data_IF_995826303516
#
_entry.id   IF_995826303516
#
_cell.length_a   1.000
_cell.length_b   1.000
_cell.length_c   1.000
_cell.angle_alpha   90.00
_cell.angle_beta   90.00
_cell.angle_gamma   90.00
#
_symmetry.space_group_name_H-M   'P 1'
#
loop_
_entity.id
_entity.type
_entity.pdbx_description
1 polymer ?
#
# COMPACT_ATOMS: atom_id res chain seq x y z
N UNK A 1 11.05 -4.33 -23.97
CA UNK A 1 9.54 -4.10 -23.81
C UNK A 1 9.21 -5.15 -23.13
N UNK A 2 9.47 -6.62 -22.95
CA UNK A 2 9.30 -7.76 -22.15
C UNK A 2 9.75 -7.17 -20.55
N UNK A 3 11.16 -6.30 -20.89
CA UNK A 3 11.61 -6.39 -19.21
C UNK A 3 10.98 -5.21 -18.01
N UNK A 4 10.58 -4.00 -19.26
CA UNK A 4 9.59 -3.58 -18.30
C UNK A 4 8.35 -3.97 -17.77
N UNK A 5 7.82 -5.13 -18.56
CA UNK A 5 6.43 -5.61 -17.44
C UNK A 5 6.55 -6.29 -16.65
N UNK A 6 7.78 -6.70 -16.31
CA UNK A 6 8.37 -7.46 -14.97
C UNK A 6 8.55 -6.47 -14.25
N UNK A 7 8.99 -5.73 -14.30
CA UNK A 7 9.68 -4.75 -13.19
C UNK A 7 8.42 -3.55 -13.06
N UNK A 8 7.68 -3.71 -13.89
CA UNK A 8 5.62 -3.10 -13.34
C UNK A 8 4.99 -4.19 -13.20
N UNK A 9 4.89 -5.02 -11.99
CA UNK A 9 3.68 -5.52 -11.48
C UNK A 9 2.74 -5.92 -12.28
N UNK A 10 2.41 -6.45 -13.51
CA UNK A 10 1.58 -7.08 -14.16
C UNK A 10 0.88 -7.85 -13.69
N UNK A 11 -0.66 -8.30 -13.31
CA UNK A 11 -1.20 -9.44 -12.55
C UNK A 11 -1.06 -10.67 -12.70
N UNK A 12 0.12 -10.94 -13.66
CA UNK A 12 0.18 -12.40 -14.21
C UNK A 12 1.25 -12.67 -13.30
N UNK A 13 2.06 -12.16 -12.94
CA UNK A 13 2.83 -12.59 -11.59
C UNK A 13 2.35 -12.70 -10.23
N UNK A 14 1.22 -12.84 -10.29
CA UNK A 14 0.47 -13.14 -8.65
C UNK A 14 0.83 -14.64 -8.70
N UNK A 15 1.06 -15.74 -9.78
CA UNK A 15 1.24 -17.27 -9.86
C UNK A 15 2.25 -17.73 -9.24
N UNK A 16 3.56 -17.33 -9.19
CA UNK A 16 5.08 -16.89 -9.07
C UNK A 16 5.26 -15.76 -8.18
N UNK A 17 4.86 -15.74 -7.43
CA UNK A 17 5.63 -14.52 -6.66
C UNK A 17 6.93 -14.33 -6.84
N UNK A 18 7.62 -14.11 -7.72
CA UNK A 18 9.04 -13.93 -7.97
C UNK A 18 9.69 -12.40 -7.22
N UNK A 19 10.38 -12.21 -6.76
CA UNK A 19 10.56 -11.27 -5.97
C UNK A 19 11.56 -10.16 -7.26
N UNK A 20 12.02 -9.16 -7.13
CA UNK A 20 12.65 -8.74 -8.12
C UNK A 20 13.96 -9.47 -7.77
N UNK A 21 15.18 -9.46 -8.73
CA UNK A 21 16.34 -9.84 -8.52
C UNK A 21 17.37 -8.66 -8.51
N UNK A 22 17.75 -8.45 -7.44
CA UNK A 22 18.94 -7.42 -7.14
C UNK A 22 19.71 -7.30 -8.35
N UNK A 23 20.28 -8.39 -8.89
CA UNK A 23 21.53 -8.38 -10.13
C UNK A 23 20.40 -7.42 -11.23
N UNK A 24 19.41 -7.39 -11.33
CA UNK A 24 18.62 -7.16 -12.52
C UNK A 24 18.14 -5.74 -12.45
N UNK A 25 18.03 -5.05 -11.18
CA UNK A 25 17.80 -3.82 -10.77
C UNK A 25 19.15 -3.54 -11.32
N UNK A 26 20.27 -3.63 -11.11
CA UNK A 26 21.88 -2.94 -11.29
C UNK A 26 21.71 -2.88 -12.28
N UNK A 27 21.58 -4.06 -13.57
CA UNK A 27 22.18 -3.81 -14.43
C UNK A 27 21.18 -2.94 -15.67
N UNK A 28 19.85 -3.09 -14.74
CA UNK A 28 18.90 -2.38 -15.59
C UNK A 28 19.11 -0.31 -15.06
N UNK A 29 19.23 -0.25 -13.82
CA UNK A 29 19.66 1.25 -13.63
C UNK A 29 21.06 1.80 -14.14
N UNK A 30 22.19 0.67 -14.26
CA UNK A 30 23.45 1.14 -14.59
C UNK A 30 23.06 1.45 -16.35
N UNK A 31 22.68 0.79 -16.90
CA UNK A 31 22.54 0.59 -18.27
C UNK A 31 21.42 1.53 -19.35
N UNK A 32 20.61 2.17 -18.12
CA UNK A 32 19.00 2.95 -18.69
C UNK A 32 19.62 4.20 -18.16
N UNK A 33 20.27 4.68 -16.88
CA UNK A 33 20.65 5.64 -16.33
C UNK A 33 19.13 6.20 -15.69
N UNK A 34 18.36 5.33 -15.14
CA UNK A 34 16.76 6.01 -14.46
C UNK A 34 17.62 6.69 -13.21
N UNK A 35 16.84 7.35 -13.02
CA UNK A 35 16.41 8.19 -11.91
C UNK A 35 15.77 7.78 -10.65
N UNK A 36 15.27 6.36 -10.58
CA UNK A 36 14.22 5.69 -10.07
C UNK A 36 13.68 4.64 -10.51
N UNK A 37 13.63 3.70 -9.74
CA UNK A 37 12.88 2.63 -10.24
C UNK A 37 12.21 1.64 -9.31
N UNK A 38 10.91 1.28 -9.69
CA UNK A 38 9.90 0.22 -9.03
C UNK A 38 10.73 -1.35 -8.80
N UNK A 39 10.44 -1.62 -7.85
CA UNK A 39 10.71 -3.24 -7.88
C UNK A 39 9.91 -4.08 -6.86
N UNK A 40 9.46 -5.28 -7.04
CA UNK A 40 8.35 -5.93 -6.14
C UNK A 40 9.08 -7.08 -5.50
N UNK A 41 9.19 -6.62 -4.04
CA UNK A 41 9.55 -6.99 -2.60
C UNK A 41 8.32 -8.17 -2.22
N UNK A 42 7.16 -7.96 -2.37
CA UNK A 42 5.88 -9.13 -2.12
C UNK A 42 5.06 -8.38 -2.04
N UNK A 43 4.56 -6.56 -2.52
CA UNK A 43 3.36 -6.17 -2.84
C UNK A 43 2.73 -6.51 -3.89
N UNK A 44 1.49 -6.25 -3.97
CA UNK A 44 0.81 -6.44 -4.87
C UNK A 44 -0.75 -5.39 -4.88
N UNK A 45 -1.33 -4.90 -5.80
CA UNK A 45 -2.33 -3.76 -6.80
C UNK A 45 -3.30 -4.17 -5.71
N UNK A 46 -3.92 -3.48 -5.53
CA UNK A 46 -5.52 -4.14 -5.35
C UNK A 46 -5.64 -3.96 -3.42
N UNK A 47 -7.08 -4.58 -3.24
CA UNK A 47 -7.19 -4.72 -1.73
C UNK A 47 -7.56 -6.34 -1.74
N UNK A 48 -7.23 -7.26 -2.20
CA UNK A 48 -7.00 -8.82 -2.02
C UNK A 48 -6.07 -8.76 -3.13
N UNK A 49 -4.68 -8.51 -2.12
CA UNK A 49 -3.22 -8.75 -2.01
C UNK A 49 -3.00 -10.38 -1.61
N UNK A 50 -3.68 -10.44 -0.84
CA UNK A 50 -3.13 -12.09 -0.60
C UNK A 50 -4.38 -12.87 -0.09
N UNK A 51 -3.93 -14.09 -0.55
CA UNK A 51 -5.33 -14.82 0.05
C UNK A 51 -5.07 -15.87 1.41
N UNK A 52 -6.60 -16.25 2.13
CA UNK A 52 -6.64 -16.74 3.42
C UNK A 52 -5.54 -17.76 3.86
N UNK A 53 -4.41 -18.41 2.72
CA UNK A 53 -3.69 -19.37 2.97
C UNK A 53 -1.95 -18.87 2.80
N UNK A 54 -2.19 -17.86 2.61
CA UNK A 54 -1.20 -17.28 2.13
C UNK A 54 -0.79 -16.41 3.73
N UNK A 55 -1.40 -16.00 4.69
CA UNK A 55 -1.56 -15.32 5.74
C UNK A 55 -1.73 -16.41 7.03
N UNK A 56 -0.93 -15.45 8.40
CA UNK A 56 -1.03 -16.66 9.33
C UNK A 56 -2.08 -15.56 10.40
N UNK A 57 -2.68 -16.36 11.43
CA UNK A 57 -3.54 -15.32 12.18
C UNK A 57 -2.17 -15.16 13.46
N UNK A 58 -2.66 -13.20 13.56
CA UNK A 58 -2.05 -13.47 14.83
C UNK A 58 -2.44 -13.63 16.37
N UNK A 59 -1.75 -14.21 17.13
CA UNK A 59 -2.79 -14.75 18.48
C UNK A 59 -3.08 -13.65 19.03
N UNK A 60 -2.36 -12.26 19.02
CA UNK A 60 -3.00 -11.35 19.73
C UNK A 60 -3.93 -10.62 19.54
N UNK A 61 -3.77 -9.88 18.03
CA UNK A 61 -5.19 -9.61 17.28
C UNK A 61 -5.71 -10.30 16.97
N UNK A 62 -6.06 -11.43 16.37
CA UNK A 62 -6.82 -12.28 15.60
C UNK A 62 -7.12 -12.29 14.45
N UNK A 63 -6.30 -11.11 14.37
CA UNK A 63 -5.99 -10.73 12.65
C UNK A 63 -5.35 -11.60 11.49
N UNK A 64 -5.61 -11.58 10.36
CA UNK A 64 -4.77 -12.26 9.58
C UNK A 64 -3.98 -10.88 8.68
N UNK A 65 -2.77 -11.62 8.75
CA UNK A 65 -0.99 -10.91 9.15
C UNK A 65 -0.39 -11.57 7.37
N UNK A 66 -0.37 -11.05 6.21
CA UNK A 66 0.49 -11.47 5.30
C UNK A 66 1.55 -11.43 5.68
N UNK A 67 2.58 -12.45 4.70
CA UNK A 67 3.87 -12.52 4.61
C UNK A 67 4.44 -11.41 4.62
N UNK A 68 6.05 -11.32 5.31
CA UNK A 68 6.79 -9.87 5.57
C UNK A 68 7.05 -9.87 4.28
N UNK A 69 7.45 -8.18 3.87
CA UNK A 69 8.06 -7.84 2.94
C UNK A 69 9.46 -8.72 2.45
N UNK A 70 10.38 -8.93 1.06
CA UNK A 70 11.45 -9.12 1.15
C UNK A 70 12.47 -7.95 1.53
N UNK A 71 13.17 -7.92 2.61
CA UNK A 71 13.51 -6.61 2.90
C UNK A 71 15.19 -7.13 2.49
N UNK A 72 15.50 -8.00 2.14
CA UNK A 72 17.12 -8.89 1.90
C UNK A 72 16.81 -8.57 0.54
N UNK A 73 16.33 -8.24 -0.75
CA UNK A 73 15.94 -7.44 -1.76
C UNK A 73 16.44 -6.02 -1.51
N UNK A 74 15.78 -5.10 -1.04
CA UNK A 74 16.13 -4.01 -0.88
C UNK A 74 17.64 -3.55 -0.15
N UNK A 75 18.08 -4.84 0.66
CA UNK A 75 19.61 -4.58 1.28
C UNK A 75 20.69 -4.78 0.44
N UNK A 76 20.19 -5.83 -0.37
CA UNK A 76 21.48 -6.09 -1.39
C UNK A 76 21.47 -5.05 -2.81
N UNK A 77 20.37 -4.63 -3.36
CA UNK A 77 19.99 -3.29 -4.30
C UNK A 77 21.05 -2.04 -3.78
N UNK A 78 20.90 -1.95 -1.89
CA UNK A 78 21.18 -0.64 -1.26
C UNK A 78 23.10 -0.48 -0.73
N UNK A 79 23.45 -2.24 -1.00
CA UNK A 79 24.63 -2.38 -0.80
C UNK A 79 25.61 -2.06 -2.15
N UNK A 80 24.44 -2.47 -3.75
CA UNK A 80 25.21 -2.18 -4.44
C UNK A 80 24.94 -0.67 -5.52
N UNK A 81 23.78 -0.27 -5.16
CA UNK A 81 23.68 0.89 -5.77
C UNK A 81 23.23 1.79 -4.65
N UNK A 82 24.49 2.10 -3.58
CA UNK A 82 23.94 3.03 -2.51
C UNK A 82 23.36 4.64 -2.94
N UNK A 83 22.19 4.74 -2.25
CA UNK A 83 21.07 5.84 -2.37
C UNK A 83 20.53 6.32 -3.55
N UNK A 84 20.57 5.05 -3.97
CA UNK A 84 19.81 4.34 -5.44
C UNK A 84 17.57 4.48 -5.21
N UNK A 85 17.25 4.98 -5.67
CA UNK A 85 15.76 5.61 -5.01
C UNK A 85 14.93 4.39 -5.46
N UNK A 86 14.22 3.84 -4.48
CA UNK A 86 13.35 2.70 -4.46
C UNK A 86 11.89 3.36 -4.51
N UNK A 87 11.50 2.95 -5.42
CA UNK A 87 9.73 3.02 -5.17
C UNK A 87 9.20 1.45 -4.89
N UNK A 88 8.00 1.46 -4.48
CA UNK A 88 6.99 0.62 -3.54
C UNK A 88 5.23 0.92 -4.26
N UNK A 89 5.50 0.21 -5.37
CA UNK A 89 3.83 -0.17 -5.95
C UNK A 89 2.96 -1.16 -5.29
N UNK A 90 1.47 -0.71 -5.25
CA UNK A 90 0.81 -1.89 -4.12
C UNK A 90 0.55 -2.12 -2.87
N UNK A 91 1.17 -0.90 -2.26
CA UNK A 91 1.39 -0.75 -1.18
C UNK A 91 0.42 -0.22 0.19
N UNK A 92 -0.96 -0.36 -0.50
CA UNK A 92 -1.91 -0.06 0.39
C UNK A 92 -2.59 -1.31 1.55
N UNK A 93 -2.47 -0.32 2.93
CA UNK A 93 -2.26 -1.16 3.95
C UNK A 93 -3.81 -1.53 4.50
N UNK A 94 -4.63 -1.27 3.49
CA UNK A 94 -6.13 -1.92 3.91
C UNK A 94 -6.77 -1.45 5.28
N UNK A 95 -7.23 -0.83 5.40
CA UNK A 95 -7.31 -0.46 7.28
C UNK A 95 -8.74 -0.90 7.46
N UNK A 96 -8.48 -2.35 8.42
CA UNK A 96 -9.67 -3.04 8.73
C UNK A 96 -11.20 -1.83 9.12
N UNK A 97 -10.99 -1.19 9.70
CA UNK A 97 -11.68 -0.23 10.44
C UNK A 97 -12.56 0.54 9.40
N UNK A 98 -11.93 0.77 7.76
CA UNK A 98 -12.80 0.82 6.57
C UNK A 98 -13.89 -0.07 5.83
N UNK A 99 -13.06 -1.44 6.52
CA UNK A 99 -13.68 -2.17 6.04
C UNK A 99 -14.60 -2.71 6.39
N UNK A 100 -14.71 -2.99 7.82
CA UNK A 100 -16.01 -3.08 8.77
C UNK A 100 -17.19 -2.15 8.93
N UNK A 101 -16.41 -0.53 8.81
CA UNK A 101 -17.40 0.05 8.23
C UNK A 101 -18.34 0.14 7.10
N UNK A 102 -17.33 -0.06 6.29
CA UNK A 102 -18.36 -0.19 4.89
C UNK A 102 -19.06 -1.85 4.59
N UNK A 103 -18.95 -2.61 5.72
CA UNK A 103 -19.85 -3.83 5.68
C UNK A 103 -21.00 -3.57 6.80
N UNK A 104 -20.65 -3.48 7.80
CA UNK A 104 -22.01 -2.52 8.67
C UNK A 104 -22.70 -1.45 7.80
N UNK A 105 -23.04 -1.00 6.54
CA UNK A 105 -23.23 0.23 6.40
C UNK A 105 -23.79 -0.41 5.06
N UNK A 106 -23.67 -1.75 4.77
CA UNK A 106 -24.73 -2.36 3.71
C UNK A 106 -23.65 -2.60 2.51
N UNK A 107 -22.29 -2.77 2.73
CA UNK A 107 -21.12 -3.28 2.28
C UNK A 107 -21.19 -4.77 2.12
N UNK A 108 -20.67 -5.32 0.90
CA UNK A 108 -20.23 -7.17 0.84
C UNK A 108 -18.83 -6.88 1.15
N UNK A 109 -17.75 -6.37 1.16
CA UNK A 109 -16.10 -6.82 1.39
C UNK A 109 -15.89 -7.95 2.00
N UNK A 110 -15.44 -8.77 0.83
CA UNK A 110 -14.72 -10.10 1.54
C UNK A 110 -13.46 -9.51 2.38
N UNK A 111 -12.75 -10.94 3.00
CA UNK A 111 -11.62 -10.48 3.91
C UNK A 111 -10.49 -9.48 2.90
N UNK A 112 -10.05 -8.52 3.05
CA UNK A 112 -9.06 -7.86 2.40
C UNK A 112 -7.98 -7.48 2.95
N UNK A 113 -7.14 -8.00 2.76
CA UNK A 113 -5.67 -7.69 3.37
C UNK A 113 -4.73 -7.00 2.99
N UNK A 114 -3.70 -6.06 3.55
CA UNK A 114 -2.85 -5.12 3.10
C UNK A 114 -1.44 -5.12 3.87
N UNK A 115 -0.62 -4.53 3.41
CA UNK A 115 0.60 -4.49 3.64
C UNK A 115 0.59 -3.93 5.16
N UNK A 116 1.13 -4.54 6.30
CA UNK A 116 1.39 -3.94 7.70
C UNK A 116 2.10 -2.19 7.62
N UNK A 117 0.97 -1.18 8.26
CA UNK A 117 2.08 -0.04 8.81
C UNK A 117 3.38 -0.13 9.19
N UNK A 118 4.08 -0.92 9.39
CA UNK A 118 5.29 -1.22 10.49
C UNK A 118 6.08 -1.73 8.94
N UNK A 119 5.70 -2.41 8.47
CA UNK A 119 6.46 -3.04 7.29
C UNK A 119 6.74 -1.80 6.12
N UNK A 120 5.70 -0.98 6.27
CA UNK A 120 5.69 0.20 5.04
C UNK A 120 6.80 1.01 6.07
N UNK A 121 6.45 0.97 7.43
CA UNK A 121 7.05 2.13 8.28
C UNK A 121 8.87 2.17 8.28
N UNK A 122 9.10 0.73 8.03
CA UNK A 122 10.46 -0.17 7.87
C UNK A 122 10.95 0.23 6.25
N UNK A 123 10.09 -0.16 5.29
CA UNK A 123 10.91 0.36 3.82
C UNK A 123 11.05 1.60 3.83
N UNK A 124 10.07 2.74 4.49
CA UNK A 124 10.30 4.39 4.40
C UNK A 124 11.68 4.35 4.80
N UNK A 125 12.56 3.58 5.90
CA UNK A 125 13.35 4.43 6.39
C UNK A 125 14.87 3.56 5.64
N UNK A 126 14.43 2.95 4.75
CA UNK A 126 15.89 2.44 3.92
C UNK A 126 15.60 3.21 2.20
N UNK A 127 15.99 2.16 1.16
CA UNK A 127 15.93 3.06 -0.18
C UNK A 127 14.63 3.54 -0.67
N UNK A 128 13.52 3.14 0.25
CA UNK A 128 11.85 3.21 -0.54
C UNK A 128 11.86 4.74 -0.55
N UNK A 129 12.22 5.63 -1.47
CA UNK A 129 11.47 6.87 -1.51
C UNK A 129 10.27 7.54 -1.85
N UNK A 130 9.16 6.26 -2.46
CA UNK A 130 7.95 6.81 -2.43
C UNK A 130 6.96 5.48 -2.34
N UNK A 131 6.24 5.54 -1.84
CA UNK A 131 5.34 4.91 -1.50
C UNK A 131 4.13 4.88 -2.02
N UNK A 132 3.00 3.96 -3.24
CA UNK A 132 2.30 4.21 -3.75
C UNK A 132 1.02 3.26 -3.14
N UNK A 133 0.03 4.54 -2.58
CA UNK A 133 -1.36 3.71 -1.99
C UNK A 133 -2.23 4.53 -2.64
N UNK A 134 -3.81 3.26 -2.81
CA UNK A 134 -4.67 3.75 -3.52
C UNK A 134 -5.81 2.85 -2.76
N UNK A 135 -5.87 1.47 -2.45
CA UNK A 135 -7.37 1.36 -2.32
C UNK A 135 -7.53 1.87 -0.94
N UNK A 136 -6.24 2.18 -0.12
CA UNK A 136 -6.60 3.02 1.22
C UNK A 136 -7.99 4.28 1.53
N UNK A 137 -7.50 5.29 0.53
CA UNK A 137 -8.18 6.13 0.13
C UNK A 137 -9.46 5.71 -0.49
N UNK A 138 -9.72 5.08 -1.24
CA UNK A 138 -11.11 4.37 -1.83
C UNK A 138 -11.92 3.81 -0.39
N UNK A 139 -11.35 3.06 0.15
CA UNK A 139 -11.88 2.56 1.41
C UNK A 139 -12.78 3.62 2.57
N UNK A 140 -11.23 4.90 2.60
CA UNK A 140 -11.42 5.69 3.55
C UNK A 140 -13.11 6.84 2.86
N UNK A 141 -12.75 6.95 1.72
CA UNK A 141 -14.19 7.92 1.47
C UNK A 141 -15.56 7.24 1.29
N UNK A 142 -15.24 5.73 1.01
CA UNK A 142 -16.63 5.05 0.43
C UNK A 142 -17.38 4.71 2.15
N UNK A 143 -16.39 4.28 2.77
CA UNK A 143 -16.69 3.80 4.69
C UNK A 143 -17.86 5.01 4.84
N UNK A 144 -16.97 6.56 4.26
CA UNK A 144 -18.25 7.69 5.01
C UNK A 144 -18.76 7.92 3.92
N UNK A 145 -19.30 7.59 3.49
CA UNK A 145 -20.16 8.15 2.04
C UNK A 145 -21.33 7.23 2.31
N UNK A 146 -21.12 5.92 2.68
CA UNK A 146 -21.58 4.57 3.30
C UNK A 146 -22.70 5.06 4.26
N UNK A 147 -21.95 5.45 5.39
CA UNK A 147 -22.20 5.71 6.80
C UNK A 147 -23.25 6.80 6.59
N UNK A 148 -22.62 7.59 6.15
CA UNK A 148 -23.72 9.19 5.86
C UNK A 148 -25.04 8.79 5.18
N UNK A 149 -25.02 7.95 4.26
CA UNK A 149 -26.35 7.71 3.28
C UNK A 149 -27.00 6.65 4.12
N UNK A 150 -26.70 5.76 5.43
CA UNK A 150 -27.42 4.94 6.26
C UNK A 150 -28.07 5.69 7.46
N UNK A 151 -26.96 6.71 7.83
CA UNK A 151 -27.28 7.83 9.17
C UNK A 151 -28.66 9.02 8.79
N UNK A 152 -28.51 9.40 7.58
CA UNK A 152 -29.00 10.68 6.83
C UNK A 152 -29.75 10.02 5.83
N UNK A 153 -30.95 9.50 5.72
CA UNK A 153 -30.99 8.34 4.08
C UNK A 153 -32.42 9.62 3.28
N UNK A 154 -32.59 10.43 4.16
CA UNK A 154 -32.93 11.50 3.34
C UNK A 154 -31.73 12.38 2.31
N UNK A 155 -30.29 12.25 2.70
CA UNK A 155 -29.38 13.17 1.95
C UNK A 155 -29.34 13.11 0.60
N UNK A 156 -28.88 14.00 -0.05
CA UNK A 156 -28.72 14.10 -1.48
C UNK A 156 -27.85 15.14 -1.82
N UNK A 157 -27.49 16.23 -1.22
CA UNK A 157 -26.71 16.76 -1.84
C UNK A 157 -25.14 16.33 -1.56
N UNK A 158 -24.49 16.07 -2.83
CA UNK A 158 -23.11 16.01 -2.62
C UNK A 158 -22.26 16.59 -1.56
N UNK A 159 -22.38 17.61 -1.39
CA UNK A 159 -21.78 18.49 -0.28
C UNK A 159 -21.35 18.35 0.89
N UNK A 160 -22.48 17.13 1.39
CA UNK A 160 -23.07 16.94 2.96
C UNK A 160 -22.80 15.32 2.87
N UNK A 161 -22.49 14.78 2.20
CA UNK A 161 -21.89 13.30 1.97
C UNK A 161 -20.33 13.14 1.75
N UNK A 162 -20.00 13.87 0.12
CA UNK A 162 -18.55 14.25 0.15
C UNK A 162 -17.56 14.82 0.99
N UNK A 163 -18.88 15.96 1.71
CA UNK A 163 -17.55 16.29 3.28
C UNK A 163 -16.92 15.60 3.99
N UNK A 164 -17.63 14.93 4.40
CA UNK A 164 -17.23 13.65 5.65
C UNK A 164 -16.08 12.84 5.16
N UNK A 165 -16.54 12.26 3.91
CA UNK A 165 -15.54 11.42 2.95
C UNK A 165 -13.98 12.34 2.76
N UNK A 166 -14.04 13.29 2.16
CA UNK A 166 -12.74 14.32 2.36
C UNK A 166 -12.03 14.04 3.44
N UNK A 167 -12.74 14.80 4.86
CA UNK A 167 -12.49 14.14 6.12
C UNK A 167 -11.92 13.72 6.62
N UNK A 168 -12.42 12.40 5.98
CA UNK A 168 -12.19 10.75 6.79
C UNK A 168 -10.43 10.63 5.68
N UNK A 169 -10.28 10.97 4.40
CA UNK A 169 -9.73 10.53 3.52
C UNK A 169 -8.49 11.57 4.22
N UNK A 170 -8.44 12.86 4.86
CA UNK A 170 -7.88 13.80 5.27
C UNK A 170 -6.75 13.03 6.61
N UNK A 171 -7.71 12.60 7.23
CA UNK A 171 -7.25 11.89 8.54
C UNK A 171 -6.51 10.92 8.24
N UNK A 172 -6.92 10.31 6.76
CA UNK A 172 -5.65 8.92 6.48
C UNK A 172 -4.51 9.68 5.72
N UNK A 173 -4.93 10.32 5.25
CA UNK A 173 -3.17 10.82 5.03
C UNK A 173 -2.18 11.40 5.80
N UNK A 174 -3.10 12.40 7.05
CA UNK A 174 -2.14 12.76 8.14
C UNK A 174 -1.70 12.06 8.92
N UNK A 175 -2.14 10.31 9.01
CA UNK A 175 -1.75 9.34 9.41
C UNK A 175 -0.63 8.93 8.88
N UNK A 176 -0.65 8.28 7.60
CA UNK A 176 0.52 8.01 6.22
C UNK A 176 1.64 8.64 6.48
N UNK A 177 1.32 9.84 6.50
CA UNK A 177 2.55 11.01 6.83
C UNK A 177 3.64 11.24 8.11
N UNK A 178 2.72 10.89 9.41
CA UNK A 178 3.19 11.10 10.44
C UNK A 178 3.78 9.78 10.98
N UNK A 179 2.55 8.65 10.40
CA UNK A 179 3.03 7.19 11.01
C UNK A 179 3.71 6.22 10.50
N UNK A 180 3.50 6.02 9.22
CA UNK A 180 4.27 5.07 8.15
C UNK A 180 5.28 6.46 6.92
N UNK A 181 4.64 7.32 6.57
CA UNK A 181 6.60 7.60 5.50
C UNK A 181 7.33 8.26 6.97
N UNK A 182 6.99 8.89 7.74
CA UNK A 182 7.59 9.96 8.95
C UNK A 182 8.31 11.04 8.06
N UNK A 183 7.20 11.83 7.35
CA UNK A 183 7.85 13.08 6.04
C UNK A 183 7.00 14.41 6.72
N UNK A 184 6.63 14.59 7.95
CA UNK A 184 5.96 15.63 9.10
C UNK A 184 7.00 16.34 9.45
N UNK A 185 6.63 17.55 8.94
CA UNK A 185 7.85 18.92 9.82
C UNK A 185 9.25 18.55 8.70
N UNK A 186 9.28 18.23 7.76
CA UNK A 186 10.44 17.71 7.13
C UNK A 186 10.47 19.15 5.75
N UNK A 187 9.59 19.86 5.94
CA UNK A 187 9.42 20.96 5.09
C UNK A 187 10.74 22.26 5.17
N UNK A 188 11.11 21.90 6.96
CA UNK A 188 12.19 23.12 7.22
C UNK A 188 13.22 23.12 6.96
N UNK A 189 13.74 22.02 6.86
CA UNK A 189 15.11 21.60 6.42
C UNK A 189 15.30 21.42 4.55
#
# INVERSE_FOLDING_TARGET
>A
YEIAQCLVGSEMCIRDSTYTDPEEVIDFATRTGCDSLAISIGTSHGAYKFTPEQCHIDPATGRMVPPPLAFEVLDAVMEKLPGFPIVLHGSSSVPQEEVETINKYGGALKAAIGIPEEELRKAAKSAVCKINIDSDSRLAMTAAIRQTFAEKPAEFDPRKYLGPARDNMEKLYKHKIINVLGSDNKLAE
#
